data_IF_444385059213
#
_entry.id   IF_444385059213
#
_cell.length_a   1.000
_cell.length_b   1.000
_cell.length_c   1.000
_cell.angle_alpha   90.00
_cell.angle_beta   90.00
_cell.angle_gamma   90.00
#
_symmetry.space_group_name_H-M   'P 1'
#
loop_
_entity.id
_entity.type
_entity.pdbx_description
1 polymer ?
#
# COMPACT_ATOMS: atom_id res chain seq x y z
N UNK A 1 -0.82 16.97 -9.80
CA UNK A 1 -0.08 17.71 -9.36
C UNK A 1 0.83 16.36 -9.49
N UNK A 2 1.60 16.72 -9.90
CA UNK A 2 2.93 15.51 -9.86
C UNK A 2 3.59 15.87 -8.73
N UNK A 3 3.66 14.94 -8.12
CA UNK A 3 4.52 14.73 -6.86
C UNK A 3 5.88 14.48 -7.61
N UNK A 4 6.83 15.14 -6.72
CA UNK A 4 8.58 14.88 -6.67
C UNK A 4 8.84 13.66 -7.06
N UNK A 5 9.49 13.47 -7.66
CA UNK A 5 10.26 11.79 -7.95
C UNK A 5 10.86 11.30 -6.26
N UNK A 6 11.61 12.44 -5.80
CA UNK A 6 11.94 11.74 -4.55
C UNK A 6 11.14 11.45 -3.52
N UNK A 7 10.07 12.19 -3.34
CA UNK A 7 8.73 11.77 -2.50
C UNK A 7 8.24 10.34 -3.03
N UNK A 8 8.30 10.11 -4.32
CA UNK A 8 7.90 8.83 -4.79
C UNK A 8 8.87 7.39 -4.13
N UNK A 9 10.06 7.69 -4.34
CA UNK A 9 11.10 6.78 -4.05
C UNK A 9 11.10 6.60 -2.55
N UNK A 10 10.98 8.13 -1.69
CA UNK A 10 11.32 8.12 -0.36
C UNK A 10 9.45 6.61 0.60
N UNK A 11 8.55 7.16 -0.15
CA UNK A 11 7.53 6.56 0.14
C UNK A 11 7.56 4.99 -0.46
N UNK A 12 7.78 5.05 -1.53
CA UNK A 12 7.93 3.22 -1.99
C UNK A 12 9.25 2.38 -1.37
N UNK A 13 10.24 3.43 -0.77
CA UNK A 13 11.24 2.52 0.11
C UNK A 13 10.89 2.03 1.86
N UNK A 14 9.95 3.26 2.08
CA UNK A 14 9.55 3.03 3.26
C UNK A 14 7.95 1.92 3.26
N UNK A 15 7.45 1.78 2.45
CA UNK A 15 6.56 0.31 2.17
C UNK A 15 7.61 -0.76 2.33
N UNK A 16 8.39 -0.77 1.55
CA UNK A 16 9.85 -2.43 1.59
C UNK A 16 9.69 -2.06 2.86
N UNK A 17 10.62 -1.23 3.68
CA UNK A 17 11.37 -1.84 4.65
C UNK A 17 10.00 -1.97 6.01
N UNK A 18 9.04 -2.02 6.09
CA UNK A 18 7.86 -1.90 6.59
C UNK A 18 6.72 -2.98 6.20
N UNK A 19 6.90 -3.59 5.01
CA UNK A 19 6.05 -4.88 4.78
C UNK A 19 6.14 -5.80 5.32
N UNK A 20 7.01 -6.76 6.55
CA UNK A 20 6.54 -7.23 7.50
C UNK A 20 5.61 -6.58 8.21
N UNK A 21 5.96 -5.87 8.92
CA UNK A 21 4.80 -5.71 10.02
C UNK A 21 3.70 -5.01 9.44
N UNK A 22 3.58 -4.72 8.09
CA UNK A 22 2.33 -4.29 7.31
C UNK A 22 1.65 -5.60 7.10
N UNK A 23 2.00 -6.29 6.84
CA UNK A 23 1.20 -8.17 6.55
C UNK A 23 0.56 -8.32 8.17
N UNK A 24 1.46 -8.21 9.01
CA UNK A 24 1.26 -8.48 10.30
C UNK A 24 -0.44 -8.13 10.76
N UNK A 25 -0.41 -6.42 10.10
CA UNK A 25 -0.75 -5.59 11.39
C UNK A 25 -2.14 -5.04 10.48
N UNK A 26 -2.36 -4.86 8.98
CA UNK A 26 -3.04 -4.02 8.42
C UNK A 26 -4.07 -5.05 8.22
N UNK A 27 -5.77 -4.76 8.84
CA UNK A 27 -6.93 -5.25 8.86
C UNK A 27 -7.94 -4.84 7.73
N UNK A 28 -7.39 -4.11 7.44
CA UNK A 28 -8.55 -2.92 6.12
C UNK A 28 -8.06 -2.96 4.48
N UNK A 29 -7.31 -4.15 4.67
CA UNK A 29 -7.33 -4.36 3.67
C UNK A 29 -7.58 -4.70 2.11
N UNK A 30 -8.82 -4.95 2.70
CA UNK A 30 -10.51 -4.82 1.05
C UNK A 30 -10.31 -3.35 1.14
N UNK A 31 -10.60 -2.94 1.84
CA UNK A 31 -10.59 -1.38 1.67
C UNK A 31 -9.26 -0.09 0.87
N UNK A 32 -8.02 -0.98 0.72
CA UNK A 32 -7.08 -0.32 0.51
C UNK A 32 -7.01 -1.11 -0.83
N UNK A 33 -7.46 -2.25 -1.12
CA UNK A 33 -7.59 -2.91 -2.12
C UNK A 33 -8.62 -2.00 -3.57
N UNK A 34 -9.70 -2.19 -2.90
CA UNK A 34 -10.98 -1.17 -3.67
C UNK A 34 -10.21 0.65 -4.30
N UNK A 35 -9.05 1.12 -3.43
CA UNK A 35 -8.88 2.63 -3.42
C UNK A 35 -8.03 2.52 -4.47
N UNK A 36 -7.18 1.24 -4.18
CA UNK A 36 -5.98 0.96 -5.65
C UNK A 36 -6.84 0.78 -7.39
N UNK A 37 -8.10 -0.37 -7.06
CA UNK A 37 -8.69 -0.31 -8.06
C UNK A 37 -9.50 0.48 -8.66
N UNK A 38 -9.65 1.80 -7.63
CA UNK A 38 -10.47 2.94 -8.31
C UNK A 38 -9.65 4.04 -8.93
N UNK A 39 -8.11 3.82 -8.79
CA UNK A 39 -6.77 4.47 -9.36
C UNK A 39 -6.64 3.74 -10.27
N UNK A 40 -6.78 2.53 -10.27
CA UNK A 40 -6.42 1.29 -11.54
C UNK A 40 -4.45 1.21 -11.11
N UNK A 41 -4.52 1.16 -10.12
CA UNK A 41 -3.10 0.50 -10.16
C UNK A 41 -2.89 -1.05 -9.61
N UNK A 42 -4.29 -1.78 -9.36
CA UNK A 42 -4.77 -3.04 -9.48
C UNK A 42 -5.72 -3.64 -10.47
N UNK A 43 -5.66 -4.32 -11.10
CA UNK A 43 -6.46 -4.84 -11.88
C UNK A 43 -7.51 -5.56 -11.36
N UNK A 44 -8.93 -6.35 -12.28
CA UNK A 44 -9.83 -6.95 -11.34
C UNK A 44 -9.06 -8.61 -10.89
N UNK A 45 -8.21 -9.03 -11.63
CA UNK A 45 -7.83 -10.28 -11.98
C UNK A 45 -7.00 -10.17 -10.11
N UNK A 46 -5.98 -8.99 -10.07
CA UNK A 46 -5.61 -9.05 -8.93
C UNK A 46 -6.48 -8.64 -7.47
N UNK A 47 -7.86 -7.67 -8.13
CA UNK A 47 -8.47 -7.67 -6.62
C UNK A 47 -8.79 -8.53 -6.25
N UNK A 48 -9.36 -9.45 -7.44
CA UNK A 48 -10.40 -11.18 -7.29
C UNK A 48 -9.76 -11.61 -6.57
N UNK A 49 -8.01 -11.91 -6.57
CA UNK A 49 -7.29 -12.82 -6.26
C UNK A 49 -6.78 -12.59 -4.77
N UNK A 50 -6.81 -10.80 -4.53
CA UNK A 50 -6.77 -10.12 -2.84
C UNK A 50 -7.94 -10.78 -2.22
N UNK A 51 -9.56 -10.40 -2.87
CA UNK A 51 -10.51 -11.05 -1.82
C UNK A 51 -10.67 -12.20 -2.07
N UNK A 52 -9.92 -13.13 -2.49
CA UNK A 52 -9.94 -14.73 -2.62
C UNK A 52 -8.94 -15.53 -1.18
N UNK A 53 -8.34 -14.41 -0.82
CA UNK A 53 -7.01 -14.84 0.08
C UNK A 53 -8.14 -14.77 1.86
N UNK A 54 -7.93 -15.72 2.42
CA UNK A 54 -8.49 -16.17 3.22
C UNK A 54 -8.72 -15.35 4.92
N UNK A 55 -7.56 -14.82 4.99
CA UNK A 55 -6.73 -13.75 6.37
C UNK A 55 -6.63 -12.55 5.35
N UNK A 56 -6.62 -11.36 6.32
CA UNK A 56 -6.03 -10.01 6.10
C UNK A 56 -4.12 -10.06 5.91
N UNK A 57 -3.77 -11.05 6.22
CA UNK A 57 -2.48 -11.03 5.86
C UNK A 57 -1.94 -11.57 4.66
N UNK A 58 -2.76 -12.90 4.43
CA UNK A 58 -2.59 -13.33 3.15
C UNK A 58 -2.88 -12.35 2.24
N UNK A 59 -4.34 -11.90 2.40
CA UNK A 59 -4.23 -10.82 1.43
C UNK A 59 -3.73 -9.65 1.30
N UNK A 60 -3.07 -9.16 2.06
CA UNK A 60 -1.28 -8.34 2.28
C UNK A 60 -0.68 -8.64 1.51
N UNK A 61 -0.13 -9.62 1.45
CA UNK A 61 0.73 -10.55 0.71
C UNK A 61 0.54 -10.43 -0.99
N UNK A 62 -0.64 -11.50 -1.02
CA UNK A 62 -1.59 -10.92 -2.32
C UNK A 62 -1.09 -9.45 -3.26
N UNK A 63 -1.49 -8.37 -1.95
CA UNK A 63 -1.65 -7.24 -2.88
C UNK A 63 0.09 -6.51 -2.97
N UNK A 64 1.07 -7.33 -2.05
CA UNK A 64 2.61 -6.53 -2.03
C UNK A 64 3.00 -7.01 -3.30
N UNK A 65 2.54 -8.88 -3.91
CA UNK A 65 2.64 -9.53 -5.18
C UNK A 65 2.41 -8.33 -6.31
N UNK A 66 1.48 -7.42 -6.16
CA UNK A 66 1.17 -6.71 -7.32
C UNK A 66 1.76 -5.67 -7.64
N UNK A 67 2.56 -4.88 -6.54
CA UNK A 67 3.24 -3.82 -6.28
C UNK A 67 4.57 -3.74 -6.86
N UNK A 68 4.62 -4.25 -8.00
CA UNK A 68 5.60 -4.26 -8.89
C UNK A 68 6.22 -2.85 -9.28
N UNK A 69 5.82 -1.96 -9.19
CA UNK A 69 6.55 -0.31 -9.42
C UNK A 69 6.98 0.37 -7.91
N UNK A 70 7.35 1.52 -8.27
CA UNK A 70 7.70 2.38 -6.99
C UNK A 70 6.19 3.40 -6.72
N UNK A 71 5.75 3.64 -7.99
CA UNK A 71 4.53 3.77 -8.45
C UNK A 71 3.58 3.72 -7.40
N UNK A 72 3.40 2.20 -7.89
CA UNK A 72 2.34 1.60 -6.82
C UNK A 72 2.58 1.46 -5.47
N UNK A 73 3.45 1.55 -4.70
CA UNK A 73 4.32 1.13 -4.03
C UNK A 73 3.78 2.47 -3.31
N UNK A 74 4.16 3.53 -3.82
CA UNK A 74 3.71 4.82 -3.37
C UNK A 74 2.43 4.95 -2.74
N UNK A 75 1.48 4.88 -3.98
CA UNK A 75 0.11 4.70 -4.13
C UNK A 75 -0.55 4.17 -2.34
N UNK A 76 0.12 2.88 -2.23
CA UNK A 76 -0.10 2.03 -0.95
C UNK A 76 -0.03 2.93 -0.04
N UNK A 77 1.62 3.53 0.13
CA UNK A 77 1.81 4.24 1.21
C UNK A 77 0.89 5.61 1.25
N UNK A 78 0.23 6.03 0.74
CA UNK A 78 -0.89 7.03 0.53
C UNK A 78 -1.73 7.02 0.87
N UNK A 79 -2.36 5.57 0.47
CA UNK A 79 -3.98 4.94 1.27
C UNK A 79 -3.54 4.71 2.44
N UNK A 80 -2.62 4.32 3.04
CA UNK A 80 -2.43 3.65 4.32
C UNK A 80 -2.06 4.75 4.86
N UNK A 81 -1.83 5.94 4.74
CA UNK A 81 -1.98 7.21 5.64
C UNK A 81 -3.31 7.52 5.91
N UNK A 82 -4.07 7.92 4.89
CA UNK A 82 -5.44 7.67 4.93
C UNK A 82 -6.56 7.14 5.70
N UNK A 83 -6.46 6.15 5.66
CA UNK A 83 -7.38 4.93 6.19
C UNK A 83 -6.77 4.36 7.63
N UNK A 84 -5.46 3.83 7.71
CA UNK A 84 -4.52 3.79 9.11
C UNK A 84 -3.42 4.54 9.07
N UNK A 85 -3.37 5.78 9.82
CA UNK A 85 -2.66 7.18 9.79
C UNK A 85 -1.45 6.37 11.00
N UNK A 86 -2.24 5.51 12.49
CA UNK A 86 -1.53 4.98 13.16
C UNK A 86 -0.33 4.05 12.61
N UNK A 87 -0.52 3.33 11.83
CA UNK A 87 0.83 2.53 11.17
C UNK A 87 1.91 3.71 10.50
N UNK A 88 1.87 4.54 10.22
CA UNK A 88 2.77 5.52 9.94
C UNK A 88 3.19 6.67 11.09
N UNK A 89 4.83 6.03 11.64
CA UNK A 89 5.22 7.33 12.28
C UNK A 89 5.20 8.92 11.79
N UNK A 90 4.92 9.49 12.43
CA UNK A 90 4.57 11.14 12.52
C UNK A 90 6.44 11.45 12.09
N UNK A 91 7.36 10.76 12.36
CA UNK A 91 8.69 11.17 12.13
C UNK A 91 9.13 11.20 10.81
N UNK A 92 8.25 10.61 9.28
CA UNK A 92 8.26 10.07 8.29
C UNK A 92 8.46 11.81 7.52
N UNK A 93 7.64 12.25 8.19
CA UNK A 93 6.97 13.95 7.78
C UNK A 93 7.67 14.83 7.45
N UNK A 94 8.86 14.66 8.16
CA UNK A 94 10.36 15.77 8.08
C UNK A 94 10.86 15.59 7.10
N UNK A 95 10.82 15.42 6.00
CA UNK A 95 11.75 14.75 5.24
C UNK A 95 10.49 15.13 3.15
N UNK A 96 9.35 15.38 3.76
CA UNK A 96 8.59 15.88 2.33
C UNK A 96 8.24 17.68 2.41
#
# INVERSE_FOLDING_TARGET
>A
MLQSPFILLHASNWVDNNMAHLIQNVTSVMLIADRMRQQRFILEEMYANIRAAGTSMEQMRVLYGALRTTKAKSVLFTILHEIEPHYISKDIIMLA
#
